data_IF_653516923816
#
_entry.id   IF_653516923816
#
_cell.length_a   1.000
_cell.length_b   1.000
_cell.length_c   1.000
_cell.angle_alpha   90.00
_cell.angle_beta   90.00
_cell.angle_gamma   90.00
#
_symmetry.space_group_name_H-M   'P 1'
#
loop_
_entity.id
_entity.type
_entity.pdbx_description
1 polymer ?
#
# COMPACT_ATOMS: atom_id res chain seq x y z
N UNK A 1 -23.90 17.41 -26.06
CA UNK A 1 -22.23 16.84 -26.12
C UNK A 1 -21.59 17.06 -24.89
N UNK A 2 -21.99 18.40 -24.21
CA UNK A 2 -21.29 18.94 -22.54
C UNK A 2 -21.90 18.13 -21.59
N UNK A 3 -23.27 17.91 -21.49
CA UNK A 3 -23.93 16.85 -20.68
C UNK A 3 -23.83 15.22 -20.77
N UNK A 4 -23.42 14.78 -21.79
CA UNK A 4 -22.86 13.68 -21.87
C UNK A 4 -21.50 13.15 -21.41
N UNK A 5 -20.76 14.22 -21.78
CA UNK A 5 -19.22 13.96 -21.10
C UNK A 5 -19.57 14.06 -19.08
N UNK A 6 -20.13 15.18 -19.49
CA UNK A 6 -19.94 14.91 -17.78
C UNK A 6 -20.64 13.86 -17.39
N UNK A 7 -21.60 13.05 -17.49
CA UNK A 7 -22.16 11.79 -17.29
C UNK A 7 -21.32 10.69 -16.72
N UNK A 8 -20.40 10.76 -18.24
CA UNK A 8 -19.41 9.60 -18.91
C UNK A 8 -18.33 10.18 -17.55
N UNK A 9 -18.23 11.23 -17.16
CA UNK A 9 -17.04 11.16 -16.01
C UNK A 9 -17.27 11.17 -14.64
N UNK A 10 -18.73 11.75 -14.44
CA UNK A 10 -19.18 11.03 -12.98
C UNK A 10 -19.55 9.24 -12.71
N UNK A 11 -19.38 8.75 -14.01
CA UNK A 11 -19.81 6.94 -14.03
C UNK A 11 -18.65 6.69 -14.08
N UNK A 12 -17.44 7.16 -14.40
CA UNK A 12 -16.26 6.58 -14.25
C UNK A 12 -16.19 7.04 -12.76
N UNK A 13 -15.86 8.07 -12.43
CA UNK A 13 -15.54 8.58 -10.78
C UNK A 13 -16.39 7.66 -9.64
N UNK A 14 -17.51 7.30 -9.91
CA UNK A 14 -18.44 6.37 -8.93
C UNK A 14 -17.91 5.06 -9.30
N UNK A 15 -18.31 4.64 -10.13
CA UNK A 15 -17.26 3.15 -10.36
C UNK A 15 -16.34 2.95 -9.97
N UNK A 16 -15.59 3.18 -10.02
CA UNK A 16 -13.64 4.05 -9.32
C UNK A 16 -14.29 3.97 -7.86
N UNK A 17 -15.08 4.51 -7.35
CA UNK A 17 -14.89 4.46 -5.92
C UNK A 17 -15.79 3.23 -5.23
N UNK A 18 -16.89 2.80 -5.83
CA UNK A 18 -16.73 1.66 -5.89
C UNK A 18 -16.37 -0.02 -5.65
N UNK A 19 -15.27 0.39 -6.95
CA UNK A 19 -14.58 -0.88 -7.23
C UNK A 19 -13.47 -0.37 -5.80
N UNK A 20 -12.91 0.55 -5.30
CA UNK A 20 -11.86 0.74 -4.24
C UNK A 20 -12.85 0.90 -3.15
N UNK A 21 -14.32 1.16 -2.70
CA UNK A 21 -14.98 0.70 -1.27
C UNK A 21 -14.60 -0.91 -1.69
N UNK A 22 -14.96 -1.59 -2.79
CA UNK A 22 -15.11 -2.82 -2.06
C UNK A 22 -13.78 -3.51 -2.05
N UNK A 23 -13.19 -3.35 -2.83
CA UNK A 23 -11.55 -3.98 -3.29
C UNK A 23 -10.88 -4.09 -1.78
N UNK A 24 -10.41 -2.46 -1.02
CA UNK A 24 -10.02 -2.08 -0.52
C UNK A 24 -10.78 -1.85 1.23
N UNK A 25 -11.62 -2.45 1.19
CA UNK A 25 -12.63 -2.54 2.27
C UNK A 25 -11.93 -2.54 3.63
N UNK A 26 -11.19 -3.08 3.76
CA UNK A 26 -10.02 -3.74 5.17
C UNK A 26 -9.08 -2.56 5.36
N UNK A 27 -8.55 -1.85 4.12
CA UNK A 27 -7.65 -0.81 4.60
C UNK A 27 -8.30 0.41 4.81
N UNK A 28 -9.57 0.73 4.27
CA UNK A 28 -10.30 1.88 4.13
C UNK A 28 -11.04 1.57 6.05
N UNK A 29 -11.23 0.59 5.82
CA UNK A 29 -11.66 0.54 7.53
C UNK A 29 -10.81 0.51 8.88
N UNK A 30 -9.59 -0.03 8.20
CA UNK A 30 -8.11 0.53 9.12
C UNK A 30 -8.39 2.07 9.34
N UNK A 31 -8.06 2.99 8.38
CA UNK A 31 -7.83 4.04 8.41
C UNK A 31 -8.99 4.66 9.15
N UNK A 32 -10.03 4.92 8.82
CA UNK A 32 -11.71 4.72 9.21
C UNK A 32 -11.06 4.95 11.25
N UNK A 33 -10.83 3.73 11.56
CA UNK A 33 -10.89 3.21 12.59
C UNK A 33 -9.38 4.20 14.01
N UNK A 34 -8.36 4.05 13.15
CA UNK A 34 -6.98 4.44 13.57
C UNK A 34 -6.68 5.40 13.64
N UNK A 35 -6.98 6.38 12.41
CA UNK A 35 -7.05 7.71 12.30
C UNK A 35 -8.01 8.68 13.01
N UNK A 36 -7.75 9.19 13.94
CA UNK A 36 -8.77 10.21 14.28
C UNK A 36 -9.44 11.67 13.65
N UNK A 37 -8.31 11.72 12.15
CA UNK A 37 -8.46 13.12 11.55
C UNK A 37 -9.21 12.28 10.24
N UNK A 38 -9.54 11.56 10.11
CA UNK A 38 -10.21 11.05 9.05
C UNK A 38 -11.45 11.16 9.35
N UNK A 39 -12.21 12.15 8.70
CA UNK A 39 -13.93 12.28 8.69
C UNK A 39 -14.66 11.29 7.80
N UNK A 40 -13.92 11.05 6.64
CA UNK A 40 -14.69 10.10 5.75
C UNK A 40 -14.08 9.14 5.06
N UNK A 41 -15.32 8.03 4.25
CA UNK A 41 -14.39 7.07 3.41
C UNK A 41 -14.19 7.41 2.10
N UNK A 42 -14.61 8.60 1.63
CA UNK A 42 -14.52 9.48 0.56
C UNK A 42 -13.16 10.36 0.43
N UNK A 43 -13.05 10.68 1.67
CA UNK A 43 -11.28 11.26 1.83
C UNK A 43 -10.19 10.55 1.82
N UNK A 44 -10.49 9.55 2.30
CA UNK A 44 -9.84 8.53 2.29
C UNK A 44 -9.65 7.91 0.93
N UNK A 45 -10.35 7.66 0.12
CA UNK A 45 -10.29 6.88 -1.00
C UNK A 45 -9.43 8.46 -2.01
N UNK A 46 -9.85 9.55 -2.15
CA UNK A 46 -9.54 10.19 -2.51
C UNK A 46 -8.15 10.80 -1.94
N UNK A 47 -7.92 10.82 -1.06
CA UNK A 47 -6.64 11.74 -0.79
C UNK A 47 -5.80 10.70 0.44
N UNK A 48 -5.71 9.34 0.29
CA UNK A 48 -4.67 8.95 1.36
C UNK A 48 -3.86 7.98 0.80
N UNK A 49 -2.64 8.50 0.29
CA UNK A 49 -1.38 8.55 -0.30
C UNK A 49 -1.01 7.14 0.53
N UNK A 50 -1.13 6.04 1.70
CA UNK A 50 -0.83 4.75 2.21
C UNK A 50 -2.09 3.91 1.42
N UNK A 51 -3.35 4.26 0.84
CA UNK A 51 -4.42 3.39 0.35
C UNK A 51 -3.76 3.83 -1.17
N UNK A 52 -3.30 4.94 -1.83
CA UNK A 52 -3.11 4.93 -3.24
C UNK A 52 -2.18 3.83 -3.59
N UNK A 53 -0.81 3.96 -2.65
CA UNK A 53 0.45 2.82 -2.91
C UNK A 53 0.03 1.58 -2.55
N UNK A 54 -0.80 1.09 -1.68
CA UNK A 54 -1.57 0.07 -1.46
C UNK A 54 -2.67 -0.45 -2.81
N UNK A 55 -3.27 -0.16 -3.57
CA UNK A 55 -3.63 -0.05 -5.11
C UNK A 55 -2.94 -0.30 -5.74
N UNK A 56 -1.63 0.67 -6.35
CA UNK A 56 -0.53 0.63 -6.56
C UNK A 56 0.31 -0.73 -6.95
N UNK A 57 0.69 -1.32 -4.93
CA UNK A 57 0.95 -2.54 -4.90
C UNK A 57 -0.01 -3.51 -5.68
N UNK A 58 -0.84 -3.38 -5.47
CA UNK A 58 -2.14 -4.88 -5.78
C UNK A 58 -1.80 -5.10 -7.11
N UNK A 59 -1.54 -3.96 -8.26
CA UNK A 59 -1.62 -4.28 -9.46
C UNK A 59 -0.52 -5.08 -9.47
N UNK A 60 1.08 -3.67 -9.13
CA UNK A 60 2.24 -4.68 -9.11
C UNK A 60 1.99 -6.13 -9.50
N UNK A 61 1.65 -6.47 -8.12
CA UNK A 61 2.13 -7.77 -7.52
C UNK A 61 1.10 -8.65 -8.14
N UNK A 62 0.21 -8.17 -9.06
CA UNK A 62 -0.29 -9.17 -10.03
C UNK A 62 0.22 -9.32 -11.08
N UNK A 63 0.89 -8.22 -11.97
CA UNK A 63 1.65 -8.10 -12.89
C UNK A 63 2.99 -8.97 -12.66
N UNK A 64 3.38 -9.10 -11.02
CA UNK A 64 4.90 -9.58 -11.03
C UNK A 64 4.41 -10.84 -11.01
N UNK A 65 3.07 -11.54 -10.64
CA UNK A 65 2.58 -12.74 -10.75
C UNK A 65 2.22 -13.47 -11.73
N UNK A 66 2.05 -12.75 -12.59
CA UNK A 66 1.98 -13.22 -14.19
C UNK A 66 3.31 -13.08 -14.93
N UNK A 67 4.66 -12.96 -14.23
CA UNK A 67 5.94 -12.78 -14.77
C UNK A 67 6.46 -11.05 -15.51
N UNK A 68 5.28 -10.72 -15.28
CA UNK A 68 5.51 -9.23 -16.64
C UNK A 68 6.62 -8.26 -15.04
N UNK A 69 7.74 -9.04 -14.62
CA UNK A 69 8.59 -8.39 -13.78
C UNK A 69 8.83 -6.66 -14.03
N UNK A 70 8.98 -6.41 -14.95
CA UNK A 70 9.71 -5.11 -15.98
C UNK A 70 8.64 -4.43 -15.41
N UNK A 71 7.33 -4.57 -16.01
CA UNK A 71 6.41 -3.70 -16.11
C UNK A 71 5.90 -3.70 -14.37
N UNK A 72 5.93 -5.09 -13.87
CA UNK A 72 5.55 -4.30 -12.32
C UNK A 72 6.46 -3.74 -11.32
N UNK A 73 8.23 -3.84 -11.65
CA UNK A 73 8.31 -2.62 -11.17
C UNK A 73 8.67 -1.37 -11.65
N UNK A 74 8.41 -0.81 -12.73
CA UNK A 74 7.67 0.47 -13.68
C UNK A 74 6.31 0.55 -13.33
N UNK A 75 5.41 0.20 -12.68
CA UNK A 75 4.18 0.79 -11.93
C UNK A 75 4.16 0.98 -10.31
N UNK A 76 5.09 0.01 -9.76
CA UNK A 76 5.59 -0.01 -8.30
C UNK A 76 6.42 1.36 -8.14
N UNK A 77 7.52 2.08 -9.07
CA UNK A 77 8.13 3.06 -9.32
C UNK A 77 7.01 4.50 -9.67
N UNK A 78 6.03 4.00 -10.16
CA UNK A 78 5.01 5.34 -10.83
C UNK A 78 4.13 5.93 -9.28
N UNK A 79 3.82 4.53 -8.56
CA UNK A 79 3.35 4.76 -7.45
C UNK A 79 3.94 5.63 -6.36
N UNK A 80 5.24 5.12 -6.34
CA UNK A 80 6.56 5.35 -5.49
C UNK A 80 6.14 7.03 -5.59
N UNK A 81 6.81 7.48 -6.85
CA UNK A 81 6.89 8.39 -7.24
C UNK A 81 5.73 9.53 -6.84
N UNK A 82 4.43 9.12 -7.24
CA UNK A 82 3.35 10.23 -6.28
C UNK A 82 3.07 9.99 -4.76
N UNK A 83 3.19 8.91 -4.24
CA UNK A 83 2.99 8.82 -3.16
C UNK A 83 4.22 8.67 -1.78
N UNK A 84 5.20 8.64 -2.14
CA UNK A 84 6.61 8.83 -1.26
C UNK A 84 6.34 7.37 -0.69
N UNK A 85 5.88 6.35 -1.24
CA UNK A 85 5.95 5.39 -0.21
C UNK A 85 6.19 4.06 -1.51
N UNK A 86 7.39 3.39 -1.19
CA UNK A 86 7.99 2.41 -1.77
C UNK A 86 7.59 0.80 -1.54
N UNK A 87 6.83 0.26 -1.97
CA UNK A 87 6.27 -1.37 -1.65
C UNK A 87 6.87 -2.19 -3.43
N UNK A 88 7.74 -2.86 -2.71
CA UNK A 88 8.31 -3.70 -3.89
C UNK A 88 6.82 -5.08 -3.76
N UNK A 89 7.14 -5.14 -5.45
CA UNK A 89 5.90 -5.93 -5.98
C UNK A 89 5.66 -7.59 -5.43
N UNK A 90 7.13 -7.97 -5.12
CA UNK A 90 6.71 -9.19 -5.00
C UNK A 90 6.58 -9.22 -3.05
N UNK A 91 6.47 -8.35 -2.68
CA UNK A 91 6.34 -8.30 -0.88
C UNK A 91 4.64 -8.98 -0.92
N UNK A 92 4.62 -9.58 0.35
CA UNK A 92 3.50 -10.29 1.17
C UNK A 92 2.54 -9.40 1.64
N UNK A 93 1.41 -8.84 1.44
CA UNK A 93 0.89 -8.28 2.38
C UNK A 93 -0.68 -8.25 2.73
N UNK A 94 -1.08 -8.82 3.80
CA UNK A 94 -2.42 -9.19 4.55
C UNK A 94 -3.12 -7.93 4.26
N UNK A 95 -4.51 -8.33 4.78
CA UNK A 95 -5.73 -7.31 4.89
C UNK A 95 -5.74 -6.04 5.58
N UNK A 96 -6.29 -5.13 5.31
CA UNK A 96 -5.95 -3.86 6.37
C UNK A 96 -4.70 -3.48 7.45
N UNK A 97 -3.80 -3.47 5.97
CA UNK A 97 -2.39 -2.62 6.42
C UNK A 97 -2.70 -1.28 6.19
N UNK A 98 -2.58 -0.39 7.39
CA UNK A 98 -2.93 0.82 7.44
C UNK A 98 -1.77 1.61 7.60
N UNK A 99 -1.20 2.29 6.12
CA UNK A 99 0.05 3.10 6.08
C UNK A 99 -0.45 5.07 6.48
N UNK A 100 -0.03 4.52 7.41
CA UNK A 100 -0.10 7.23 7.89
C UNK A 100 1.11 7.83 7.71
N UNK A 101 0.52 8.68 7.14
CA UNK A 101 1.42 10.02 6.69
C UNK A 101 2.39 9.60 5.70
N UNK A 102 2.59 8.40 4.90
CA UNK A 102 3.57 7.24 4.53
C UNK A 102 4.86 7.56 4.02
N UNK A 103 4.93 9.12 3.68
CA UNK A 103 5.96 9.13 3.08
C UNK A 103 7.36 8.81 3.63
N UNK A 104 8.42 8.11 2.91
CA UNK A 104 9.74 7.64 3.10
C UNK A 104 9.51 6.21 3.25
N UNK A 105 8.05 5.45 3.80
CA UNK A 105 8.04 4.29 3.77
C UNK A 105 8.72 2.87 3.02
N UNK A 106 9.29 2.37 3.05
CA UNK A 106 10.05 0.96 2.29
C UNK A 106 9.82 -0.13 2.55
N UNK A 107 9.58 -0.82 1.80
CA UNK A 107 8.52 -2.38 2.02
C UNK A 107 9.45 -3.07 1.09
N UNK A 108 10.67 -3.97 1.42
CA UNK A 108 11.37 -4.68 0.28
C UNK A 108 10.57 -5.83 0.14
N UNK A 109 11.67 -6.34 -1.08
CA UNK A 109 11.33 -7.46 -2.06
C UNK A 109 10.39 -8.96 -0.91
N UNK A 110 11.15 -9.09 -0.01
CA UNK A 110 10.52 -10.54 0.77
C UNK A 110 10.17 -10.18 1.76
N UNK A 111 9.24 -9.22 2.14
CA UNK A 111 8.73 -8.54 3.37
C UNK A 111 7.50 -9.03 3.47
N UNK A 112 7.46 -9.80 4.71
CA UNK A 112 5.75 -10.32 4.52
C UNK A 112 5.19 -9.53 5.60
N UNK A 113 3.95 -9.39 5.47
CA UNK A 113 3.14 -8.26 6.55
C UNK A 113 1.79 -8.76 6.18
N UNK A 114 1.45 -9.02 8.12
CA UNK A 114 0.30 -9.53 8.33
C UNK A 114 -0.97 -9.05 8.49
N UNK A 115 -1.73 -9.21 8.93
CA UNK A 115 -3.04 -8.39 9.11
C UNK A 115 -3.40 -7.34 9.97
N UNK A 116 -4.18 -6.32 9.39
CA UNK A 116 -4.00 -5.33 10.68
C UNK A 116 -2.77 -4.25 11.00
N UNK A 117 -1.67 -4.75 10.34
CA UNK A 117 -0.35 -3.85 10.71
C UNK A 117 -0.66 -2.13 10.62
N UNK A 118 -0.28 -1.95 11.17
CA UNK A 118 0.04 0.13 11.07
C UNK A 118 1.48 0.49 10.50
N UNK A 119 1.94 1.05 9.72
CA UNK A 119 3.45 1.58 9.25
C UNK A 119 3.24 3.46 9.52
N UNK A 120 3.60 4.21 10.18
CA UNK A 120 4.08 5.37 10.37
C UNK A 120 5.08 5.68 8.95
N UNK A 121 5.34 6.98 8.90
CA UNK A 121 6.23 7.12 7.87
C UNK A 121 7.54 7.53 8.02
N UNK A 122 8.25 7.03 7.29
CA UNK A 122 9.39 6.67 6.95
C UNK A 122 10.05 5.50 7.68
N UNK A 123 8.67 4.31 7.97
CA UNK A 123 9.41 3.55 8.34
C UNK A 123 9.77 1.84 7.51
N UNK A 124 11.00 1.02 7.67
CA UNK A 124 11.45 0.52 6.71
C UNK A 124 12.04 -0.81 6.70
N UNK A 125 10.60 -1.59 6.39
CA UNK A 125 11.42 -3.30 6.35
C UNK A 125 12.24 -3.18 5.17
N UNK A 126 13.83 -3.84 5.70
CA UNK A 126 14.71 -3.35 4.84
C UNK A 126 15.63 -4.75 4.51
N UNK A 127 16.49 -5.22 4.20
CA UNK A 127 17.17 -6.22 4.08
C UNK A 127 18.58 -5.97 4.91
N UNK A 128 18.90 -7.09 5.12
CA UNK A 128 20.82 -6.98 5.12
C UNK A 128 21.65 -7.81 4.62
N UNK A 129 22.82 -7.33 4.07
CA UNK A 129 23.94 -8.05 2.95
C UNK A 129 23.65 -8.13 1.59
N UNK A 130 23.91 -8.75 1.22
CA UNK A 130 23.81 -9.05 -0.50
C UNK A 130 23.48 -10.62 -0.61
N UNK A 131 22.60 -11.00 0.50
CA UNK A 131 22.07 -12.40 0.48
C UNK A 131 20.73 -12.59 -0.67
N UNK A 132 20.71 -13.92 -1.40
CA UNK A 132 19.66 -14.06 -2.12
C UNK A 132 18.84 -14.71 -1.28
N UNK A 133 17.45 -14.56 -1.47
CA UNK A 133 16.38 -15.35 -0.81
C UNK A 133 15.57 -13.88 -0.21
N UNK A 134 15.06 -14.91 0.97
CA UNK A 134 14.36 -14.42 2.39
C UNK A 134 14.71 -13.73 3.03
N UNK A 135 15.15 -12.19 3.20
CA UNK A 135 16.17 -11.61 3.62
C UNK A 135 15.64 -10.23 4.20
N UNK A 136 13.85 -9.53 4.32
CA UNK A 136 13.46 -8.69 4.49
C UNK A 136 12.73 -9.39 5.87
N UNK A 137 12.22 -8.51 6.84
CA UNK A 137 11.21 -8.82 7.71
C UNK A 137 9.61 -9.58 7.89
N UNK A 138 9.19 -10.20 8.73
CA UNK A 138 8.47 -11.21 8.16
C UNK A 138 7.06 -9.92 9.63
N UNK A 139 6.43 -9.22 9.70
CA UNK A 139 5.42 -8.40 10.69
C UNK A 139 4.29 -9.11 11.11
N UNK A 140 4.16 -9.76 11.88
CA UNK A 140 2.74 -10.43 12.63
C UNK A 140 1.82 -9.20 12.77
N UNK A 141 0.48 -9.74 13.10
CA UNK A 141 -0.69 -8.92 13.10
C UNK A 141 -0.85 -8.48 13.95
N UNK A 142 -1.89 -7.35 13.67
CA UNK A 142 -2.30 -6.13 14.56
C UNK A 142 -0.41 -5.43 14.87
N UNK A 143 0.44 -6.14 14.94
CA UNK A 143 1.42 -4.93 15.11
C UNK A 143 1.79 -3.86 14.22
N UNK A 144 2.32 -3.14 15.06
CA UNK A 144 2.04 -0.99 14.94
C UNK A 144 3.45 -0.42 14.93
N UNK A 145 4.12 -0.04 13.88
CA UNK A 145 5.70 0.23 13.93
C UNK A 145 5.52 1.46 13.22
N UNK A 146 6.70 2.44 14.47
CA UNK A 146 5.90 3.66 14.71
C UNK A 146 7.06 4.11 14.17
N UNK A 147 7.17 5.74 13.69
CA UNK A 147 7.90 6.67 12.78
C UNK A 147 9.08 6.29 12.97
N UNK A 148 9.72 6.16 11.52
CA UNK A 148 10.98 6.03 11.47
C UNK A 148 11.67 4.89 11.70
N UNK A 149 10.84 3.39 12.30
CA UNK A 149 11.41 2.48 12.75
C UNK A 149 12.03 1.86 11.45
N UNK A 150 13.26 1.70 12.07
CA UNK A 150 14.08 0.64 10.83
C UNK A 150 13.96 -0.85 11.25
N UNK A 151 13.35 -1.98 10.50
CA UNK A 151 13.54 -3.29 10.96
C UNK A 151 13.88 -3.92 9.52
N UNK A 152 15.43 -4.89 10.14
CA UNK A 152 16.09 -5.18 9.25
C UNK A 152 16.46 -6.43 9.09
N UNK A 153 16.21 -7.40 7.91
CA UNK A 153 17.29 -8.73 8.17
C UNK A 153 15.81 -9.80 8.06
N UNK A 154 15.70 -10.79 7.58
CA UNK A 154 14.98 -12.31 8.44
C UNK A 154 14.60 -12.04 9.05
N UNK A 155 13.77 -11.00 9.77
CA UNK A 155 13.63 -11.75 11.30
C UNK A 155 11.85 -11.01 11.49
N UNK A 156 11.10 -11.88 12.65
CA UNK A 156 9.75 -11.64 13.13
C UNK A 156 9.49 -10.78 13.72
N UNK A 157 8.63 -10.04 13.77
CA UNK A 157 7.99 -9.24 14.91
C UNK A 157 6.57 -9.47 14.97
#
# INVERSE_FOLDING_TARGET
MIIAIILVIIGIIVSKFILINVFFKYEINAAMEKDAAAKSRLEIILLYSGLHALIGYRVSHFLSGIKLSLIARLVAQIYRHFTDIEIHPNAIIGKGLFIDHGAGVVIGETSIIGNNVVLYQGVTLGGTGKEKGKRHPTIGDNVVLGTGAKILGNITI
#
